data_IF_905770035305
#
_entry.id   IF_905770035305
#
_cell.length_a   1.000
_cell.length_b   1.000
_cell.length_c   1.000
_cell.angle_alpha   90.00
_cell.angle_beta   90.00
_cell.angle_gamma   90.00
#
_symmetry.space_group_name_H-M   'P 1'
#
loop_
_entity.id
_entity.type
_entity.pdbx_description
1 polymer ?
#
# COMPACT_ATOMS: atom_id res chain seq x y z
N UNK A 1 12.23 21.18 -6.52
CA UNK A 1 11.59 20.34 -6.10
C UNK A 1 11.10 18.95 -7.10
N UNK A 2 11.92 17.88 -7.08
CA UNK A 2 11.55 16.47 -7.24
C UNK A 2 9.97 16.30 -7.12
N UNK A 3 9.91 15.64 -8.07
CA UNK A 3 8.13 14.80 -8.16
C UNK A 3 8.05 13.99 -7.01
N UNK A 4 6.56 14.47 -6.79
CA UNK A 4 5.87 13.34 -5.45
C UNK A 4 5.20 12.40 -6.19
N UNK A 5 6.06 10.89 -5.41
CA UNK A 5 5.13 9.46 -5.79
C UNK A 5 4.25 9.75 -5.11
N UNK A 6 3.04 9.70 -5.93
CA UNK A 6 0.88 9.34 -5.51
C UNK A 6 0.65 7.75 -5.31
N UNK A 7 0.42 8.07 -3.82
CA UNK A 7 -0.33 6.79 -2.94
C UNK A 7 -1.73 6.83 -2.67
N UNK A 8 -1.96 5.46 -2.71
CA UNK A 8 -3.20 4.84 -3.03
C UNK A 8 -2.99 4.04 -1.31
N UNK A 9 -4.12 4.53 -0.33
CA UNK A 9 -4.57 3.16 0.80
C UNK A 9 -5.87 2.30 0.11
N UNK A 10 -5.13 1.04 0.39
CA UNK A 10 -6.18 0.33 0.58
C UNK A 10 -6.23 -0.92 1.60
N UNK A 11 -7.53 -0.83 2.64
CA UNK A 11 -7.72 -0.87 4.27
C UNK A 11 -7.44 0.46 4.98
N UNK A 12 -8.26 0.81 5.87
CA UNK A 12 -8.60 1.53 6.66
C UNK A 12 -8.22 1.19 8.22
N UNK A 13 -7.79 0.04 8.67
CA UNK A 13 -7.89 -0.03 10.03
C UNK A 13 -6.55 0.66 10.88
N UNK A 14 -6.05 0.42 11.67
CA UNK A 14 -4.94 1.07 12.80
C UNK A 14 -3.47 1.28 12.09
N UNK A 15 -3.07 0.12 11.62
CA UNK A 15 -1.83 0.50 10.02
C UNK A 15 -2.08 1.17 9.65
N UNK A 16 -3.28 1.24 9.15
CA UNK A 16 -2.73 2.32 7.52
C UNK A 16 -3.25 3.58 7.98
N UNK A 17 -3.82 4.33 9.59
CA UNK A 17 -3.72 5.39 10.05
C UNK A 17 -2.01 6.14 10.48
N UNK A 18 -1.17 4.84 10.84
CA UNK A 18 -0.30 4.98 11.30
C UNK A 18 0.77 5.65 10.53
N UNK A 19 0.97 4.49 8.94
CA UNK A 19 1.52 5.01 8.07
C UNK A 19 0.70 6.40 7.23
N UNK A 20 -0.61 6.29 7.30
CA UNK A 20 -1.02 7.91 6.56
C UNK A 20 -0.40 8.66 7.59
N UNK A 21 -0.34 8.87 8.38
CA UNK A 21 0.09 9.76 9.44
C UNK A 21 2.02 9.91 9.20
N UNK A 22 2.54 8.80 8.87
CA UNK A 22 4.12 8.94 8.38
C UNK A 22 4.13 9.61 6.86
N UNK A 23 3.06 9.45 6.41
CA UNK A 23 3.25 9.51 4.78
C UNK A 23 3.37 11.11 4.75
N UNK A 24 2.65 11.37 5.59
CA UNK A 24 2.31 13.22 5.39
C UNK A 24 3.77 13.74 5.82
N UNK A 25 5.29 12.90 7.01
CA UNK A 25 6.50 13.63 7.00
C UNK A 25 7.33 13.31 5.74
N UNK A 26 6.60 12.82 4.80
CA UNK A 26 7.64 12.93 3.56
C UNK A 26 7.43 13.54 2.43
N UNK A 27 8.52 14.60 2.67
CA UNK A 27 8.22 15.46 1.33
C UNK A 27 8.04 14.93 -0.22
N UNK A 28 8.38 14.05 -0.26
CA UNK A 28 8.19 13.20 -1.83
C UNK A 28 6.93 12.40 -1.79
N UNK A 29 6.25 12.76 -0.75
CA UNK A 29 4.96 11.72 -1.15
C UNK A 29 3.49 12.31 -1.11
N UNK A 30 2.82 12.11 -1.95
CA UNK A 30 1.56 12.82 -2.02
C UNK A 30 0.50 11.86 -1.46
N UNK A 31 -0.82 11.98 -0.56
CA UNK A 31 -2.09 10.65 -0.41
C UNK A 31 -2.91 11.32 -1.71
N UNK A 32 -3.25 10.83 -2.29
CA UNK A 32 -3.92 10.94 -3.37
C UNK A 32 -5.56 9.94 -3.19
N UNK A 33 -5.42 8.78 -2.68
CA UNK A 33 -6.43 8.22 -2.47
C UNK A 33 -6.81 6.94 -1.63
N UNK A 34 -7.86 6.82 -0.98
CA UNK A 34 -8.26 5.98 -0.18
C UNK A 34 -8.89 5.11 -0.13
N UNK A 35 -9.70 4.22 0.10
CA UNK A 35 -10.25 3.13 -0.18
C UNK A 35 -10.46 1.75 0.72
N UNK A 36 -11.87 1.82 1.18
CA UNK A 36 -12.30 0.69 1.93
C UNK A 36 -13.89 0.41 1.62
N UNK A 37 -14.80 -1.20 1.74
CA UNK A 37 -15.69 -1.50 1.78
C UNK A 37 -16.52 -0.38 2.44
N UNK A 38 -16.33 0.47 3.30
CA UNK A 38 -17.41 1.07 4.08
C UNK A 38 -17.27 2.77 3.48
N UNK A 39 -18.12 3.50 2.58
CA UNK A 39 -17.84 4.51 2.00
C UNK A 39 -17.34 6.17 3.19
N UNK A 40 -18.66 5.79 4.16
CA UNK A 40 -18.20 6.51 5.52
C UNK A 40 -16.99 6.60 6.14
N UNK A 41 -16.17 4.94 6.24
CA UNK A 41 -15.04 5.04 6.82
C UNK A 41 -13.85 5.95 5.62
N UNK A 42 -14.38 5.41 4.56
CA UNK A 42 -12.95 6.21 3.76
C UNK A 42 -13.26 7.38 3.48
N UNK A 43 -14.38 8.17 3.56
CA UNK A 43 -14.70 9.73 3.62
C UNK A 43 -13.91 9.76 5.37
N UNK A 44 -14.01 9.63 6.13
CA UNK A 44 -14.07 9.83 7.79
C UNK A 44 -11.86 9.77 7.49
N UNK A 45 -11.67 8.80 6.91
CA UNK A 45 -10.18 8.65 6.72
C UNK A 45 -9.27 9.49 5.79
N UNK A 46 -10.08 10.12 4.78
CA UNK A 46 -9.97 11.04 3.53
C UNK A 46 -9.46 12.28 4.20
N UNK A 47 -10.56 12.07 5.16
CA UNK A 47 -10.29 13.69 6.00
C UNK A 47 -9.76 14.17 7.07
N UNK A 48 -9.34 13.60 7.96
CA UNK A 48 -8.71 12.74 8.89
C UNK A 48 -7.15 13.05 8.16
N UNK A 49 -6.81 12.21 7.35
CA UNK A 49 -5.50 12.09 6.39
C UNK A 49 -5.19 13.55 5.32
N UNK A 50 -5.80 14.35 5.27
CA UNK A 50 -6.04 14.75 4.12
C UNK A 50 -5.80 14.49 2.73
N UNK A 51 -6.15 13.06 2.43
CA UNK A 51 -6.35 12.30 1.20
C UNK A 51 -7.04 13.26 -0.08
N UNK A 52 -7.34 12.80 -1.53
CA UNK A 52 -7.33 13.96 -2.25
C UNK A 52 -8.84 13.37 -2.68
N UNK A 53 -9.20 11.60 -2.83
CA UNK A 53 -10.16 10.84 -3.20
C UNK A 53 -10.48 9.63 -2.09
N UNK A 54 -11.67 9.54 -1.99
CA UNK A 54 -12.53 8.57 -1.05
C UNK A 54 -12.88 7.73 -2.02
N UNK A 55 -12.51 6.10 -1.87
CA UNK A 55 -13.16 5.05 -2.59
C UNK A 55 -14.32 4.21 -1.58
N UNK A 56 -15.37 3.64 -2.05
CA UNK A 56 -15.93 2.80 -1.31
C UNK A 56 -15.65 1.33 -1.91
N UNK A 57 -14.86 0.71 -3.17
CA UNK A 57 -14.69 -0.23 -3.27
C UNK A 57 -12.87 0.20 -3.63
N UNK A 58 -12.42 -1.21 -3.79
CA UNK A 58 -10.89 -1.06 -3.87
C UNK A 58 -10.58 -0.89 -5.69
N UNK A 59 -11.54 -1.76 -6.44
CA UNK A 59 -11.21 -1.71 -7.49
C UNK A 59 -11.19 -0.20 -8.34
N UNK A 60 -12.14 0.52 -7.91
CA UNK A 60 -11.74 2.17 -8.42
C UNK A 60 -10.31 2.56 -7.76
N UNK A 61 -9.79 2.58 -6.61
CA UNK A 61 -8.82 3.50 -6.14
C UNK A 61 -7.73 2.43 -7.08
N UNK A 62 -7.27 1.45 -7.87
CA UNK A 62 -6.46 0.73 -8.36
C UNK A 62 -6.77 1.59 -9.83
N UNK A 63 -8.12 1.62 -10.42
CA UNK A 63 -8.33 2.59 -11.68
C UNK A 63 -7.67 3.69 -11.91
N UNK A 64 -7.37 4.75 -10.83
CA UNK A 64 -7.46 5.71 -10.89
C UNK A 64 -6.00 6.22 -11.55
N UNK A 65 -5.82 6.80 -12.91
CA UNK A 65 -4.77 6.75 -13.18
C UNK A 65 -3.73 7.83 -12.23
N UNK A 66 -4.09 8.86 -11.49
CA UNK A 66 -3.51 10.04 -10.71
C UNK A 66 -2.62 8.62 -9.66
N UNK A 67 -2.69 7.48 -9.00
CA UNK A 67 -2.34 6.91 -8.07
C UNK A 67 -1.05 5.62 -8.86
N UNK A 68 0.21 6.06 -8.40
CA UNK A 68 1.46 5.13 -8.95
C UNK A 68 1.42 3.93 -7.70
N UNK A 69 1.52 3.85 -6.34
CA UNK A 69 2.11 2.65 -5.67
C UNK A 69 1.01 2.84 -4.70
N UNK A 70 0.40 1.79 -4.38
CA UNK A 70 -0.62 1.21 -3.67
C UNK A 70 -0.38 0.47 -2.36
N UNK A 71 -0.16 1.50 -1.24
CA UNK A 71 -0.56 0.18 0.10
C UNK A 71 -1.46 -0.20 0.73
N UNK A 72 -1.36 -1.68 0.56
CA UNK A 72 -2.43 -2.64 1.36
C UNK A 72 -1.92 -2.82 2.89
N UNK A 73 -3.02 -2.45 2.97
CA UNK A 73 -3.46 -2.88 4.52
C UNK A 73 -4.68 -3.76 5.47
N UNK A 74 -4.92 -4.57 4.67
CA UNK A 74 -5.96 -5.23 4.82
C UNK A 74 -6.28 -6.42 5.70
N UNK A 75 -6.67 -7.34 5.62
CA UNK A 75 -6.88 -8.19 6.73
C UNK A 75 -5.67 -9.34 5.87
N UNK A 76 -5.07 -9.85 6.24
CA UNK A 76 -3.93 -11.15 6.04
C UNK A 76 -4.47 -12.09 4.44
N UNK A 77 -5.66 -12.83 4.29
CA UNK A 77 -6.00 -13.42 3.67
C UNK A 77 -6.36 -12.57 2.40
N UNK A 78 -6.25 -11.11 2.69
CA UNK A 78 -6.73 -10.74 1.17
C UNK A 78 -5.73 -10.11 0.54
N UNK A 79 -4.46 -10.26 1.08
CA UNK A 79 -2.75 -9.65 0.80
C UNK A 79 -2.88 -9.98 -0.54
N UNK A 80 -3.11 -11.50 -1.41
CA UNK A 80 -2.76 -12.12 -2.67
C UNK A 80 -3.79 -11.14 -3.31
N UNK A 81 -4.99 -11.78 -3.16
CA UNK A 81 -6.17 -11.34 -4.28
C UNK A 81 -6.01 -9.07 -4.83
N UNK A 82 -5.58 -8.64 -3.48
CA UNK A 82 -5.52 -7.29 -3.66
C UNK A 82 -4.41 -6.72 -4.08
N UNK A 83 -3.05 -7.13 -4.00
CA UNK A 83 -1.73 -6.93 -4.59
C UNK A 83 -1.94 -7.00 -5.62
N UNK A 84 -2.44 -8.66 -6.12
CA UNK A 84 -2.64 -8.95 -8.08
C UNK A 84 -3.60 -8.28 -8.71
N UNK A 85 -4.36 -7.70 -7.88
CA UNK A 85 -5.60 -6.67 -8.71
C UNK A 85 -4.75 -5.56 -9.07
N UNK A 86 -4.28 -4.76 -8.18
CA UNK A 86 -3.32 -3.20 -7.78
C UNK A 86 -2.17 -4.04 -8.65
N UNK A 87 -1.65 -5.01 -8.49
CA UNK A 87 -0.31 -4.72 -9.75
C UNK A 87 -1.18 -5.34 -11.50
N UNK A 88 -2.23 -6.10 -11.39
CA UNK A 88 -2.94 -6.00 -13.09
C UNK A 88 -2.67 -4.74 -13.06
N UNK A 89 -3.28 -3.91 -12.56
CA UNK A 89 -3.99 -2.67 -12.87
C UNK A 89 -2.80 -1.69 -13.02
N UNK A 90 -1.34 -1.87 -13.15
CA UNK A 90 0.32 -1.22 -13.19
C UNK A 90 0.36 -0.41 -12.30
N UNK A 91 0.08 -0.87 -11.00
CA UNK A 91 -0.08 0.12 -9.54
C UNK A 91 1.60 -0.82 -8.76
N UNK A 92 2.56 0.21 -8.67
CA UNK A 92 3.76 -0.35 -7.53
C UNK A 92 2.71 -0.92 -6.23
N UNK A 93 3.16 -1.69 -5.44
CA UNK A 93 2.33 -2.43 -4.25
C UNK A 93 3.41 -2.34 -3.30
N UNK A 94 3.46 -1.59 -1.84
CA UNK A 94 3.74 -2.21 -1.01
C UNK A 94 2.47 -2.89 0.32
N UNK A 95 2.90 -3.87 -0.01
CA UNK A 95 1.60 -4.70 1.22
C UNK A 95 2.34 -5.23 2.71
N UNK A 96 1.40 -4.28 3.31
CA UNK A 96 1.90 -4.81 4.73
C UNK A 96 2.16 -6.65 5.11
N UNK A 97 2.99 -6.92 6.72
CA UNK A 97 3.29 -8.38 6.63
C UNK A 97 2.12 -8.74 7.01
N UNK A 98 1.93 -10.11 7.24
CA UNK A 98 2.68 -10.97 5.99
C UNK A 98 2.31 -10.97 4.42
N UNK A 99 3.70 -10.86 3.81
CA UNK A 99 3.06 -10.61 2.21
C UNK A 99 1.79 -11.54 2.08
N UNK A 100 2.16 -12.93 1.79
CA UNK A 100 1.57 -13.80 1.81
C UNK A 100 1.26 -14.97 3.02
N UNK A 101 -0.05 -15.56 2.87
CA UNK A 101 -0.45 -16.61 3.90
C UNK A 101 0.59 -17.85 3.80
N UNK A 102 0.97 -18.17 2.62
CA UNK A 102 2.14 -19.44 1.85
C UNK A 102 3.20 -19.28 0.90
N UNK A 103 4.12 -19.93 0.94
CA UNK A 103 5.08 -19.41 -0.34
C UNK A 103 4.34 -19.65 -1.79
N UNK A 104 3.27 -20.59 -2.18
CA UNK A 104 2.72 -20.42 -3.22
C UNK A 104 2.32 -19.01 -3.37
N UNK A 105 1.41 -18.67 -2.44
CA UNK A 105 0.64 -17.04 -2.66
C UNK A 105 2.16 -16.23 -2.78
N UNK A 106 3.07 -15.94 -2.19
CA UNK A 106 4.02 -14.98 -2.04
C UNK A 106 4.42 -15.28 -3.65
N UNK A 107 4.93 -16.19 -4.32
CA UNK A 107 5.29 -16.78 -5.89
C UNK A 107 4.43 -16.30 -6.56
N UNK A 108 2.94 -16.50 -6.69
CA UNK A 108 2.42 -15.40 -7.59
C UNK A 108 2.22 -14.04 -7.53
N UNK A 109 1.92 -13.46 -6.19
CA UNK A 109 2.20 -12.07 -6.30
C UNK A 109 3.18 -11.39 -6.65
N UNK A 110 4.79 -12.19 -6.75
CA UNK A 110 5.71 -11.78 -7.29
C UNK A 110 5.66 -12.21 -9.02
N UNK A 111 5.36 -13.18 -9.09
CA UNK A 111 5.33 -13.49 -10.68
C UNK A 111 4.30 -12.51 -11.64
N UNK A 112 3.22 -11.94 -10.56
CA UNK A 112 2.54 -11.09 -11.40
C UNK A 112 3.07 -9.39 -11.68
N UNK A 113 4.19 -9.12 -10.44
CA UNK A 113 5.13 -7.83 -10.49
C UNK A 113 5.60 -8.30 -11.29
N UNK A 114 6.65 -9.38 -11.83
CA UNK A 114 7.39 -8.91 -12.71
C UNK A 114 6.88 -9.04 -14.29
N UNK A 115 5.62 -9.65 -14.26
CA UNK A 115 5.10 -9.90 -15.89
C UNK A 115 4.56 -8.40 -16.14
N UNK A 116 3.97 -7.50 -15.03
CA UNK A 116 3.46 -6.30 -15.35
C UNK A 116 4.59 -4.78 -14.92
N UNK A 117 5.96 -5.80 -14.61
CA UNK A 117 7.45 -4.54 -14.64
C UNK A 117 6.52 -3.33 -13.41
N UNK A 118 5.86 -3.97 -12.46
CA UNK A 118 5.89 -3.44 -11.08
C UNK A 118 6.30 -3.78 -9.83
N UNK A 119 7.11 -2.79 -8.86
CA UNK A 119 7.29 -2.43 -7.81
C UNK A 119 6.41 -3.39 -7.18
N UNK A 120 7.04 -4.65 -5.96
CA UNK A 120 6.25 -5.23 -5.27
C UNK A 120 7.36 -5.00 -3.79
N UNK A 121 7.23 -4.37 -2.45
CA UNK A 121 7.58 -4.95 -1.72
C UNK A 121 6.79 -5.42 -0.35
N UNK A 122 7.04 -6.20 0.79
CA UNK A 122 6.51 -6.56 2.11
C UNK A 122 6.52 -5.74 2.64
N UNK A 123 6.01 -4.98 3.42
CA UNK A 123 6.13 -3.69 4.50
C UNK A 123 6.63 -4.40 5.48
N UNK A 124 7.88 -4.45 5.78
CA UNK A 124 8.93 -5.43 6.98
C UNK A 124 9.59 -4.17 7.39
N UNK A 125 9.08 -2.90 8.41
CA UNK A 125 9.57 -1.54 8.70
C UNK A 125 10.38 -2.21 9.54
N UNK A 126 11.31 -3.78 10.17
CA UNK A 126 12.25 -3.70 11.05
C UNK A 126 13.45 -3.78 10.04
N UNK A 127 13.25 -3.94 8.74
CA UNK A 127 14.32 -3.96 7.58
C UNK A 127 15.02 -2.98 8.08
N UNK A 128 14.32 -1.40 8.15
CA UNK A 128 14.51 -0.47 8.16
C UNK A 128 14.84 0.00 9.63
N UNK A 129 15.11 -0.53 10.59
CA UNK A 129 15.20 -0.25 11.65
C UNK A 129 17.11 -0.30 11.95
N UNK A 130 17.44 1.15 12.59
CA UNK A 130 18.82 1.10 12.80
C UNK A 130 19.48 0.39 13.88
N UNK A 131 18.70 0.02 14.93
CA UNK A 131 19.65 -1.21 15.82
C UNK A 131 19.51 -2.41 14.85
N UNK A 132 18.41 -3.09 14.10
CA UNK A 132 18.49 -4.32 13.03
C UNK A 132 19.63 -4.29 12.23
N UNK A 133 20.10 -3.03 11.91
CA UNK A 133 20.87 -3.11 10.58
C UNK A 133 22.35 -2.99 11.28
N UNK A 134 22.40 -1.80 12.50
CA UNK A 134 23.57 -2.76 12.80
C UNK A 134 23.89 -4.01 13.68
N UNK A 135 22.70 -4.59 14.35
CA UNK A 135 22.95 -6.29 14.42
C UNK A 135 23.26 -7.18 13.52
N UNK A 136 22.73 -7.01 11.68
CA UNK A 136 22.97 -7.55 10.44
C UNK A 136 24.94 -7.60 10.53
N UNK A 137 25.30 -6.30 11.21
CA UNK A 137 26.73 -6.15 10.55
C UNK A 137 27.72 -6.90 11.77
N UNK A 138 26.87 -7.76 12.70
CA UNK A 138 27.74 -8.41 13.50
C UNK A 138 27.93 -10.56 12.94
#
# INVERSE_FOLDING_TARGET
MGKKIKWGIAGLGNIAKKFAGDLKLVAQAELVGVASKDRDRAIAFQEEFDGKKAYDNYDDLYRDPEIEVVYIASLNQDHKAMTIAALQAGKGVLCEKPLGLNTGEIQAMIAMAQKQNCFLMEALWSRFNPAIQKAKQF
#
